data_IF_621433990350
#
_entry.id   IF_621433990350
#
_cell.length_a   1.000
_cell.length_b   1.000
_cell.length_c   1.000
_cell.angle_alpha   90.00
_cell.angle_beta   90.00
_cell.angle_gamma   90.00
#
_symmetry.space_group_name_H-M   'P 1'
#
loop_
_entity.id
_entity.type
_entity.pdbx_description
1 polymer ?
#
# COMPACT_ATOMS: atom_id res chain seq x y z
N UNK A 1 -15.40 -9.24 -5.97
CA UNK A 1 -14.85 -8.63 -4.80
C UNK A 1 -13.55 -10.01 -4.43
N UNK A 2 -12.58 -9.82 -4.71
CA UNK A 2 -12.05 -11.12 -3.43
C UNK A 2 -11.09 -10.30 -2.99
N UNK A 3 -10.80 -10.52 -1.45
CA UNK A 3 -10.02 -10.11 -0.68
C UNK A 3 -8.67 -10.89 -0.33
N UNK A 4 -7.49 -10.07 -1.04
CA UNK A 4 -6.22 -10.84 -0.94
C UNK A 4 -5.77 -10.85 0.69
N UNK A 5 -5.96 -10.52 1.43
CA UNK A 5 -6.22 -10.52 2.97
C UNK A 5 -6.15 -11.73 3.56
N UNK A 6 -7.07 -12.29 3.51
CA UNK A 6 -7.77 -13.81 3.89
C UNK A 6 -6.57 -14.83 3.25
N UNK A 7 -5.91 -14.91 2.38
CA UNK A 7 -4.96 -15.46 1.97
C UNK A 7 -3.46 -15.77 2.89
N UNK A 8 -3.52 -14.15 3.42
CA UNK A 8 -2.35 -14.11 4.48
C UNK A 8 -2.30 -14.41 6.02
N UNK A 9 -3.71 -14.55 6.42
CA UNK A 9 -4.51 -15.10 7.36
C UNK A 9 -4.19 -16.45 7.96
N UNK A 10 -4.24 -17.03 7.02
CA UNK A 10 -4.39 -19.19 6.91
C UNK A 10 -3.53 -19.58 5.90
N UNK A 11 -3.29 -19.33 4.64
CA UNK A 11 -2.85 -20.15 3.59
C UNK A 11 -1.23 -19.80 3.22
N UNK A 12 -0.86 -18.94 3.72
CA UNK A 12 0.40 -18.21 3.50
C UNK A 12 1.07 -17.63 4.70
N UNK A 13 1.80 -18.05 5.12
CA UNK A 13 2.22 -16.92 6.29
C UNK A 13 4.01 -17.50 6.26
N UNK A 14 4.21 -15.99 6.82
CA UNK A 14 5.58 -16.27 7.20
C UNK A 14 6.17 -15.27 8.40
N UNK A 15 7.27 -15.82 8.91
CA UNK A 15 7.67 -15.46 10.11
C UNK A 15 8.11 -13.45 9.87
N UNK A 16 8.45 -13.54 8.38
CA UNK A 16 8.79 -12.07 8.46
C UNK A 16 7.62 -10.91 8.35
N UNK A 17 6.61 -11.27 8.45
CA UNK A 17 5.38 -10.52 8.60
C UNK A 17 4.80 -9.83 9.73
N UNK A 18 6.00 -10.73 10.92
CA UNK A 18 5.88 -10.30 12.14
C UNK A 18 4.66 -10.48 12.99
N UNK A 19 4.13 -11.72 12.04
CA UNK A 19 2.04 -11.34 13.01
C UNK A 19 1.19 -10.35 12.02
N UNK A 20 1.36 -9.70 11.36
CA UNK A 20 0.67 -8.71 10.27
C UNK A 20 0.33 -9.31 8.97
N UNK A 21 -1.13 -9.29 9.10
CA UNK A 21 -1.22 -9.51 7.18
C UNK A 21 -1.50 -7.58 6.64
N UNK A 22 -1.37 -6.70 7.26
CA UNK A 22 -1.00 -5.74 6.44
C UNK A 22 -0.37 -5.46 5.27
N UNK A 23 -0.66 -4.54 4.48
CA UNK A 23 0.07 -5.17 2.60
C UNK A 23 1.60 -4.18 2.75
N UNK A 24 1.50 -3.09 3.96
CA UNK A 24 2.63 -2.92 4.32
C UNK A 24 3.95 -3.68 5.36
N UNK A 25 3.32 -4.93 6.05
CA UNK A 25 4.21 -6.24 6.31
C UNK A 25 4.23 -6.65 4.72
N UNK A 26 3.28 -7.16 4.02
CA UNK A 26 3.32 -8.55 3.15
C UNK A 26 4.11 -8.36 2.16
N UNK A 27 3.93 -6.60 1.34
CA UNK A 27 4.35 -6.52 0.06
C UNK A 27 5.70 -6.61 0.15
N UNK A 28 6.72 -6.20 1.23
CA UNK A 28 8.49 -6.23 1.29
C UNK A 28 8.45 -7.41 1.33
N UNK A 29 7.76 -8.22 1.69
CA UNK A 29 8.74 -9.58 1.84
C UNK A 29 7.95 -10.63 0.15
N UNK A 30 7.27 -10.23 0.12
CA UNK A 30 6.58 -11.14 -1.29
C UNK A 30 7.43 -10.11 -2.97
N UNK A 31 7.19 -9.12 -2.79
CA UNK A 31 7.52 -8.45 -3.92
C UNK A 31 8.48 -7.01 -3.46
N UNK A 32 9.90 -7.64 -3.22
CA UNK A 32 10.95 -6.65 -2.49
C UNK A 32 11.06 -5.74 -3.31
N UNK A 33 10.41 -5.42 -4.92
CA UNK A 33 11.15 -4.35 -5.88
C UNK A 33 10.27 -3.61 -5.26
N UNK A 34 9.23 -3.35 -4.93
CA UNK A 34 8.25 -2.22 -4.50
C UNK A 34 7.89 -2.24 -3.00
N UNK A 35 8.23 -0.63 -2.97
CA UNK A 35 7.91 0.19 -1.72
C UNK A 35 7.03 1.25 -1.62
N UNK A 36 7.30 2.31 -0.36
CA UNK A 36 6.73 3.27 0.08
C UNK A 36 7.39 4.53 -0.02
N UNK A 37 8.64 3.94 0.03
CA UNK A 37 10.00 5.01 0.30
C UNK A 37 10.58 5.93 0.06
N UNK A 38 10.43 6.21 -1.51
CA UNK A 38 9.97 7.79 -2.19
C UNK A 38 8.82 8.44 -2.34
N UNK A 39 7.57 8.13 -1.76
CA UNK A 39 6.48 8.88 -1.64
C UNK A 39 6.56 9.66 -0.44
N UNK A 40 6.10 11.15 -0.73
CA UNK A 40 5.41 12.17 0.70
C UNK A 40 4.56 11.40 1.44
N UNK A 41 3.63 10.69 0.89
CA UNK A 41 2.37 9.67 1.66
C UNK A 41 3.46 8.21 1.97
N UNK A 42 3.42 7.77 3.08
CA UNK A 42 3.96 6.56 3.03
C UNK A 42 2.87 5.21 3.85
N UNK A 43 2.46 5.96 4.47
CA UNK A 43 1.31 5.58 5.07
C UNK A 43 -0.12 5.84 5.54
N UNK A 44 -1.13 5.00 5.67
CA UNK A 44 -2.69 5.72 6.29
C UNK A 44 -2.87 6.82 7.33
N UNK A 45 -2.25 6.59 7.91
CA UNK A 45 -2.08 8.10 8.75
C UNK A 45 -1.43 8.71 8.68
N UNK A 46 -0.65 9.22 7.32
CA UNK A 46 -0.29 10.22 6.89
C UNK A 46 -0.82 10.37 5.98
N UNK A 47 -1.65 9.92 5.32
CA UNK A 47 -2.78 10.15 4.31
C UNK A 47 -4.11 10.82 4.49
N UNK A 48 -4.41 9.94 5.80
CA UNK A 48 -5.48 11.06 6.58
C UNK A 48 -4.87 12.08 6.87
N UNK A 49 -3.38 12.63 7.71
CA UNK A 49 -3.30 13.90 7.90
C UNK A 49 -2.68 14.71 6.55
N UNK A 50 -2.28 14.49 5.25
CA UNK A 50 -2.16 14.67 4.45
C UNK A 50 -3.70 15.25 4.00
N UNK A 51 -4.77 14.70 3.94
CA UNK A 51 -6.30 15.29 3.42
C UNK A 51 -6.65 15.94 4.00
N UNK A 52 -6.80 15.87 5.34
CA UNK A 52 -6.92 16.85 6.28
C UNK A 52 -6.03 18.38 5.98
N UNK A 53 -4.75 18.17 5.64
CA UNK A 53 -3.92 19.58 5.49
C UNK A 53 -4.95 20.21 3.90
N UNK A 54 -5.07 19.03 3.01
CA UNK A 54 -5.49 19.15 1.68
C UNK A 54 -6.70 20.26 1.63
N UNK A 55 -7.50 20.11 2.59
CA UNK A 55 -8.90 20.45 2.30
C UNK A 55 -9.28 22.00 3.02
N UNK A 56 -8.07 22.54 3.87
CA UNK A 56 -8.17 23.69 4.81
C UNK A 56 -6.50 24.35 3.60
N UNK A 57 -6.34 23.76 3.26
CA UNK A 57 -4.86 24.54 2.10
C UNK A 57 -5.35 25.48 0.90
N UNK A 58 -4.72 26.29 0.84
CA UNK A 58 -4.87 27.23 0.05
C UNK A 58 -4.50 26.53 -1.38
N UNK A 59 -5.06 26.84 -2.68
CA UNK A 59 -5.49 25.87 -3.94
C UNK A 59 -3.79 25.09 -4.65
N UNK A 60 -2.97 26.04 -4.66
CA UNK A 60 -1.63 25.57 -5.11
C UNK A 60 -0.93 24.87 -4.10
N UNK A 61 -1.32 24.50 -2.75
CA UNK A 61 -0.65 23.43 -1.99
C UNK A 61 -1.60 22.48 -2.14
N UNK A 62 -2.63 22.19 -1.71
CA UNK A 62 -3.58 21.79 -2.38
C UNK A 62 -3.75 20.89 -3.07
N UNK A 63 -3.02 21.14 -4.48
CA UNK A 63 -2.92 20.68 -5.73
C UNK A 63 -1.83 19.77 -5.25
N UNK A 64 -0.92 19.93 -4.76
CA UNK A 64 0.42 19.66 -4.55
C UNK A 64 0.04 18.09 -3.62
N UNK A 65 -0.62 18.46 -2.87
CA UNK A 65 -0.76 17.33 -1.83
C UNK A 65 -1.95 16.27 -2.14
N UNK A 66 -2.90 16.92 -3.07
CA UNK A 66 -3.95 15.62 -4.19
C UNK A 66 -2.91 15.07 -4.89
N UNK A 67 -1.63 15.49 -5.48
CA UNK A 67 -1.24 15.23 -6.42
C UNK A 67 -0.31 13.69 -5.55
N UNK A 68 0.46 14.34 -4.81
CA UNK A 68 1.24 13.14 -3.67
C UNK A 68 0.16 12.19 -2.99
N UNK A 69 -1.09 12.15 -2.32
CA UNK A 69 -1.87 11.42 -2.45
C UNK A 69 -2.37 10.55 -3.33
N UNK A 70 -2.61 11.08 -4.91
CA UNK A 70 -2.85 9.96 -5.48
C UNK A 70 -1.55 9.10 -6.22
N UNK A 71 -0.41 9.55 -5.85
CA UNK A 71 0.79 8.54 -6.17
C UNK A 71 0.62 7.73 -5.07
N UNK A 72 0.13 7.83 -3.88
CA UNK A 72 0.35 7.03 -2.93
C UNK A 72 -0.99 5.56 -3.14
N UNK A 73 -2.16 6.45 -3.54
CA UNK A 73 -3.57 5.63 -4.30
C UNK A 73 -2.66 4.72 -5.55
N UNK A 74 -2.06 5.25 -6.47
CA UNK A 74 -1.66 4.27 -7.27
C UNK A 74 -0.53 3.09 -7.00
N UNK A 75 0.37 3.50 -6.01
CA UNK A 75 1.24 2.37 -5.16
C UNK A 75 0.17 1.56 -4.49
N UNK A 76 -0.53 1.47 -3.96
CA UNK A 76 -1.65 0.83 -3.23
C UNK A 76 -2.09 -0.11 -4.02
N UNK A 77 -3.12 0.65 -4.68
CA UNK A 77 -3.53 -0.21 -6.19
C UNK A 77 -1.93 -1.22 -6.96
N UNK A 78 -1.30 -0.90 -6.92
CA UNK A 78 -0.13 -1.69 -8.25
C UNK A 78 0.37 -2.48 -6.99
N UNK A 79 0.50 -2.47 -5.91
CA UNK A 79 1.11 -3.34 -4.97
C UNK A 79 -0.22 -4.68 -4.80
N UNK A 80 -1.75 -4.39 -4.35
CA UNK A 80 -2.23 -5.39 -4.65
C UNK A 80 -2.68 -5.86 -5.96
N UNK A 81 -2.06 -5.67 -7.25
CA UNK A 81 -1.89 -6.42 -8.36
C UNK A 81 -0.27 -7.03 -7.99
N UNK A 82 0.34 -6.87 -8.14
CA UNK A 82 1.61 -7.71 -7.57
C UNK A 82 1.92 -8.33 -6.74
N UNK A 83 1.40 -8.49 -5.92
CA UNK A 83 0.74 -9.56 -4.79
C UNK A 83 -0.24 -10.74 -5.17
N UNK A 84 -1.00 -10.52 -6.12
CA UNK A 84 -2.31 -11.23 -7.14
C UNK A 84 -1.36 -12.00 -7.59
N UNK A 85 -0.68 -11.38 -8.45
CA UNK A 85 0.34 -11.94 -9.31
C UNK A 85 1.31 -13.25 -8.64
N UNK A 86 2.49 -12.76 -7.70
CA UNK A 86 3.07 -13.38 -7.17
C UNK A 86 2.12 -15.03 -6.16
N UNK A 87 0.93 -14.73 -5.68
CA UNK A 87 -0.04 -15.86 -5.27
C UNK A 87 -0.57 -16.56 -6.04
N UNK A 88 -0.91 -16.44 -7.45
CA UNK A 88 -1.13 -16.93 -8.85
C UNK A 88 0.35 -17.66 -8.95
N UNK A 89 1.26 -17.13 -8.91
CA UNK A 89 2.36 -17.80 -9.59
C UNK A 89 3.10 -19.04 -8.82
N UNK A 90 2.50 -18.59 -7.34
CA UNK A 90 2.89 -19.97 -6.17
C UNK A 90 2.21 -21.71 -6.84
N UNK A 91 1.02 -20.96 -7.13
CA UNK A 91 0.22 -22.38 -7.19
C UNK A 91 0.04 -23.02 -8.74
N UNK A 92 0.81 -22.34 -9.81
CA UNK A 92 1.05 -22.85 -10.91
C UNK A 92 2.11 -24.06 -11.37
#
# INVERSE_FOLDING_TARGET
MVDLEEVFKTDYVDARFDGSTSIKKVLPVVCSHLDYKELEVQDGASAMEAWQRMINAAPDEAEKIAADLLKYCERDTFAMVEIYRFLIDLVR
#
